data_IF_612630681952
#
_entry.id   IF_612630681952
#
_cell.length_a   1.000
_cell.length_b   1.000
_cell.length_c   1.000
_cell.angle_alpha   90.00
_cell.angle_beta   90.00
_cell.angle_gamma   90.00
#
_symmetry.space_group_name_H-M   'P 1'
#
loop_
_entity.id
_entity.type
_entity.pdbx_description
1 polymer ?
#
# COMPACT_ATOMS: atom_id res chain seq x y z
N UNK A 1 0.91 -14.45 4.25
CA UNK A 1 0.86 -13.67 3.18
C UNK A 1 1.66 -12.65 4.10
N UNK A 2 2.10 -11.86 3.30
CA UNK A 2 3.07 -10.53 3.55
C UNK A 2 2.57 -9.33 3.44
N UNK A 3 2.23 -8.41 4.62
CA UNK A 3 1.49 -7.00 4.82
C UNK A 3 2.26 -5.50 4.93
N UNK A 4 2.61 -5.27 3.80
CA UNK A 4 3.26 -3.86 3.79
C UNK A 4 2.61 -2.52 4.19
N UNK A 5 2.64 -1.68 4.25
CA UNK A 5 2.60 -0.55 5.18
C UNK A 5 3.23 0.76 4.34
N UNK A 6 3.49 1.29 3.41
CA UNK A 6 3.80 2.75 3.00
C UNK A 6 3.26 3.89 3.30
N UNK A 7 4.06 4.55 3.68
CA UNK A 7 3.54 5.66 4.47
C UNK A 7 4.44 7.00 3.78
N UNK A 8 5.61 7.04 2.85
CA UNK A 8 6.45 7.70 2.49
C UNK A 8 6.12 7.95 0.70
N UNK A 9 6.42 9.09 0.20
CA UNK A 9 6.27 9.26 -1.60
C UNK A 9 7.32 8.34 -2.27
N UNK A 10 6.86 8.17 -3.46
CA UNK A 10 7.75 7.21 -4.15
C UNK A 10 9.16 7.19 -4.54
N UNK A 11 9.29 8.67 -4.46
CA UNK A 11 10.40 8.69 -4.41
C UNK A 11 11.76 8.60 -3.14
N UNK A 12 11.24 8.56 -1.66
CA UNK A 12 12.19 8.35 -1.07
C UNK A 12 12.71 7.22 -1.03
N UNK A 13 14.00 6.93 -0.08
CA UNK A 13 14.59 5.59 0.20
C UNK A 13 13.63 4.31 0.58
N UNK A 14 13.00 4.31 1.68
CA UNK A 14 12.23 3.27 1.99
C UNK A 14 11.48 2.78 0.98
N UNK A 15 10.72 3.70 0.34
CA UNK A 15 9.63 3.16 -0.54
C UNK A 15 10.13 2.58 -1.51
N UNK A 16 11.51 2.75 -1.82
CA UNK A 16 12.45 1.97 -2.80
C UNK A 16 12.48 0.63 -2.43
N UNK A 17 13.14 0.61 -1.33
CA UNK A 17 13.34 -0.84 -0.57
C UNK A 17 11.98 -1.55 -0.48
N UNK A 18 10.83 -1.00 0.41
CA UNK A 18 9.27 -1.53 0.12
C UNK A 18 8.88 -2.11 -1.18
N UNK A 19 9.33 -1.54 -2.33
CA UNK A 19 8.80 -1.97 -3.46
C UNK A 19 10.10 -2.72 -4.11
N UNK A 20 10.93 -3.14 -3.21
CA UNK A 20 11.82 -3.70 -3.99
C UNK A 20 11.94 -4.89 -3.45
N UNK A 21 11.37 -5.46 -1.76
CA UNK A 21 10.92 -6.18 -1.62
C UNK A 21 9.72 -6.91 -2.13
N UNK A 22 8.63 -5.72 -1.93
CA UNK A 22 7.30 -6.47 -2.84
C UNK A 22 7.77 -7.46 -3.92
N UNK A 23 8.70 -6.80 -5.15
CA UNK A 23 8.99 -7.47 -5.98
C UNK A 23 9.48 -9.09 -6.07
N UNK A 24 10.24 -9.08 -4.80
CA UNK A 24 10.75 -10.67 -4.35
C UNK A 24 9.86 -11.49 -3.41
N UNK A 25 9.18 -10.88 -2.95
CA UNK A 25 8.12 -11.62 -2.24
C UNK A 25 6.80 -11.94 -3.10
N UNK A 26 5.96 -13.18 -2.36
CA UNK A 26 4.68 -14.21 -2.98
C UNK A 26 4.11 -13.41 -2.03
N UNK A 27 2.37 -13.98 -2.56
CA UNK A 27 1.35 -13.49 -1.42
C UNK A 27 1.45 -12.16 -0.91
N UNK A 28 1.35 -11.15 -1.09
CA UNK A 28 1.46 -9.92 -0.48
C UNK A 28 0.40 -9.30 -0.64
N UNK A 29 0.15 -7.52 0.21
CA UNK A 29 -0.94 -7.13 -0.12
C UNK A 29 -0.27 -5.60 0.47
N UNK A 30 -0.50 -4.61 0.21
CA UNK A 30 -0.07 -3.30 -0.21
C UNK A 30 -0.97 -2.61 0.73
N UNK A 31 -0.70 -1.20 1.23
CA UNK A 31 -1.54 -0.81 2.48
C UNK A 31 -0.08 0.74 2.18
N UNK A 32 -1.45 1.83 1.44
CA UNK A 32 -0.79 3.14 0.99
C UNK A 32 -1.90 4.26 1.95
N UNK A 33 -0.69 4.67 3.25
CA UNK A 33 -1.29 5.91 3.66
C UNK A 33 -0.59 7.23 3.95
N UNK A 34 -1.27 7.95 4.17
CA UNK A 34 -0.14 9.40 4.19
C UNK A 34 0.47 9.78 2.57
N UNK A 35 1.94 10.23 2.62
CA UNK A 35 2.39 10.30 1.37
C UNK A 35 2.64 8.83 0.64
N UNK A 36 2.33 7.59 0.99
CA UNK A 36 2.57 6.62 0.27
C UNK A 36 1.01 6.56 -0.73
N UNK A 37 0.35 7.16 -0.70
CA UNK A 37 -0.90 7.50 -1.87
C UNK A 37 -0.28 7.93 -3.20
N UNK A 38 0.78 8.82 -3.03
CA UNK A 38 1.37 9.65 -4.16
C UNK A 38 1.90 8.58 -4.97
N UNK A 39 1.82 7.35 -4.75
CA UNK A 39 2.32 6.07 -5.66
C UNK A 39 1.61 5.86 -6.17
N UNK A 40 0.15 5.96 -5.93
CA UNK A 40 -1.03 5.58 -7.03
C UNK A 40 -1.05 6.74 -8.26
N UNK A 41 0.04 7.59 -8.68
CA UNK A 41 0.30 8.55 -9.65
C UNK A 41 1.93 8.05 -10.20
N UNK A 42 1.74 6.26 -10.10
CA UNK A 42 3.29 6.08 -10.52
C UNK A 42 3.20 4.68 -10.84
N UNK A 43 3.39 4.60 -12.07
CA UNK A 43 3.71 2.79 -12.69
C UNK A 43 4.28 1.95 -11.88
N UNK A 44 4.89 1.90 -10.52
CA UNK A 44 5.61 1.45 -9.39
C UNK A 44 4.83 0.32 -9.39
N UNK A 45 3.68 0.42 -9.30
CA UNK A 45 2.15 0.03 -8.61
C UNK A 45 2.16 -1.49 -10.02
N UNK A 46 2.37 -1.12 -10.61
CA UNK A 46 2.46 -2.68 -11.49
C UNK A 46 2.97 -3.53 -11.36
N UNK A 47 3.44 -3.76 -10.20
CA UNK A 47 4.26 -4.72 -9.53
C UNK A 47 3.52 -5.77 -8.90
N UNK A 48 1.89 -5.34 -8.38
CA UNK A 48 1.19 -6.09 -7.76
C UNK A 48 -0.05 -6.17 -8.26
N UNK A 49 -0.67 -7.35 -9.00
CA UNK A 49 -2.46 -7.43 -8.84
C UNK A 49 -2.80 -6.11 -8.30
N UNK A 50 -3.36 -4.83 -9.06
CA UNK A 50 -4.01 -4.01 -8.66
C UNK A 50 -5.21 -4.36 -7.45
N UNK A 51 -6.06 -5.19 -7.09
CA UNK A 51 -6.92 -5.44 -6.01
C UNK A 51 -5.90 -6.10 -4.63
N UNK A 52 -4.60 -6.20 -4.86
CA UNK A 52 -3.92 -6.61 -3.57
C UNK A 52 -3.41 -4.95 -3.06
N UNK A 53 -3.55 -4.06 -3.54
CA UNK A 53 -3.18 -2.76 -3.32
C UNK A 53 -4.80 -1.93 -2.69
N UNK A 54 -4.49 -1.62 -1.33
CA UNK A 54 -5.61 -0.68 -0.36
C UNK A 54 -5.01 0.93 -0.15
N UNK A 55 -5.53 1.43 -0.43
CA UNK A 55 -5.40 3.12 -0.17
C UNK A 55 -6.45 3.76 0.84
N UNK A 56 -5.81 4.72 1.67
CA UNK A 56 -6.51 5.54 2.48
C UNK A 56 -7.09 6.32 1.79
N UNK A 57 -8.66 6.61 1.70
CA UNK A 57 -9.74 7.44 0.75
C UNK A 57 -8.99 8.84 1.76
N UNK A 58 -9.26 9.11 2.69
CA UNK A 58 -8.88 10.28 3.42
C UNK A 58 -8.05 10.86 2.98
N UNK A 59 -6.54 10.38 3.06
CA UNK A 59 -5.04 10.59 2.56
C UNK A 59 -5.10 11.38 1.34
N UNK A 60 -5.79 10.44 0.46
CA UNK A 60 -6.02 9.81 -1.26
C UNK A 60 -6.82 11.59 -1.29
N UNK A 61 -7.62 11.85 -0.91
CA UNK A 61 -8.59 12.93 -1.00
C UNK A 61 -8.13 14.31 -0.27
N UNK A 62 -7.35 14.36 1.03
CA UNK A 62 -6.34 15.24 1.49
C UNK A 62 -5.32 15.70 0.42
N UNK A 63 -4.55 15.39 -0.48
CA UNK A 63 -3.34 15.24 -0.96
C UNK A 63 -4.09 15.44 -2.86
N UNK A 64 -5.13 15.50 -3.02
CA UNK A 64 -6.06 15.35 -4.69
C UNK A 64 -5.38 14.26 -5.24
N UNK A 65 -5.15 13.11 -4.73
CA UNK A 65 -4.73 12.12 -5.44
C UNK A 65 -5.84 11.15 -5.86
N UNK A 66 -6.48 10.91 -7.17
CA UNK A 66 -7.20 10.08 -8.02
C UNK A 66 -7.04 8.53 -7.36
N UNK A 67 -8.25 7.87 -7.72
CA UNK A 67 -8.02 6.15 -7.28
C UNK A 67 -7.44 5.97 -8.98
N UNK A 68 -6.95 4.92 -8.74
CA UNK A 68 -6.18 3.85 -9.87
C UNK A 68 -6.90 3.07 -9.91
N UNK A 69 -7.70 2.38 -10.99
CA UNK A 69 -8.30 1.47 -11.30
C UNK A 69 -7.68 0.00 -11.05
N UNK A 70 -9.16 -0.42 -10.13
CA UNK A 70 -8.42 -2.07 -9.34
C UNK A 70 -8.20 -1.75 -8.23
N UNK A 71 -7.37 -0.70 -7.77
CA UNK A 71 -7.26 -0.62 -6.36
C UNK A 71 -8.12 -0.31 -5.49
N UNK A 72 -7.90 -0.75 -4.57
CA UNK A 72 -8.96 -0.62 -3.11
C UNK A 72 -9.32 0.85 -2.65
N UNK A 73 -9.74 2.04 -2.74
CA UNK A 73 -9.68 2.93 -2.03
C UNK A 73 -10.67 2.88 -0.48
N UNK A 74 -10.02 2.61 0.47
CA UNK A 74 -10.56 2.23 1.41
C UNK A 74 -11.38 3.61 2.58
N UNK A 75 -12.90 3.36 3.00
CA UNK A 75 -13.20 4.88 4.20
C UNK A 75 -13.13 3.52 5.25
N UNK A 76 -12.78 2.05 5.48
CA UNK A 76 -12.31 1.52 6.46
C UNK A 76 -10.71 1.12 6.13
N UNK A 77 -9.69 1.72 6.23
CA UNK A 77 -8.92 1.72 5.77
C UNK A 77 -7.76 1.07 7.49
N UNK A 78 -8.20 1.84 8.37
CA UNK A 78 -6.85 1.52 9.32
C UNK A 78 -7.81 0.14 9.44
N UNK A 79 -9.24 -0.14 9.98
CA UNK A 79 -9.63 -1.58 10.38
C UNK A 79 -9.17 -2.27 9.40
N UNK A 80 -9.05 -2.83 8.14
CA UNK A 80 -8.83 -3.89 7.39
C UNK A 80 -7.11 -4.04 7.65
N UNK A 81 -6.21 -3.12 7.58
CA UNK A 81 -4.98 -3.29 8.32
C UNK A 81 -4.60 -3.93 9.02
N UNK A 82 -5.69 -3.31 10.13
CA UNK A 82 -5.42 -3.98 11.43
C UNK A 82 -5.76 -5.54 12.12
N UNK A 83 -6.65 -5.95 11.33
CA UNK A 83 -7.20 -7.35 10.94
C UNK A 83 -5.96 -8.02 10.20
N UNK A 84 -5.65 -7.25 9.36
CA UNK A 84 -4.29 -8.45 8.95
C UNK A 84 -2.98 -8.14 9.45
N UNK A 85 -3.36 -7.23 10.58
CA UNK A 85 -1.50 -7.24 11.35
C UNK A 85 -1.83 -8.07 12.34
N UNK A 86 -3.24 -8.05 12.79
CA UNK A 86 -3.75 -9.47 14.01
C UNK A 86 -3.50 -10.69 13.46
N UNK A 87 -3.31 -11.16 12.26
CA UNK A 87 -3.82 -12.74 11.71
C UNK A 87 -2.44 -12.99 11.92
N UNK A 88 -2.26 -13.92 13.10
CA UNK A 88 -0.80 -14.02 13.03
C UNK A 88 -0.41 -15.08 11.61
N UNK A 89 -0.97 -15.48 10.90
CA UNK A 89 -0.33 -16.59 9.56
C UNK A 89 0.61 -14.77 8.81
N UNK A 90 0.26 -14.24 9.14
CA UNK A 90 1.13 -13.01 8.50
C UNK A 90 2.19 -12.17 8.86
N UNK A 91 3.04 -11.79 8.09
CA UNK A 91 4.29 -11.14 8.56
C UNK A 91 3.75 -9.79 8.50
N UNK A 92 4.36 -8.76 9.08
CA UNK A 92 4.07 -7.07 9.06
C UNK A 92 5.09 -6.29 8.86
N UNK A 93 5.43 -5.51 7.46
CA UNK A 93 6.48 -4.69 7.49
C UNK A 93 5.88 -3.57 7.24
N UNK A 94 6.62 -2.28 7.92
CA UNK A 94 6.32 -1.29 7.99
C UNK A 94 7.51 0.06 7.41
N UNK A 95 7.09 0.64 6.07
CA UNK A 95 8.07 1.95 5.55
C UNK A 95 7.84 3.54 5.68
#
# INVERSE_FOLDING_TARGET
MKIFLLTKPPKNPRSKLCFKLIRRSQDTRLYLAGDGVYSLQSDILDILPQERIFACREDMEARGVPCKDGVNACDDFYERLVEDMMDERNGFYSF
#
